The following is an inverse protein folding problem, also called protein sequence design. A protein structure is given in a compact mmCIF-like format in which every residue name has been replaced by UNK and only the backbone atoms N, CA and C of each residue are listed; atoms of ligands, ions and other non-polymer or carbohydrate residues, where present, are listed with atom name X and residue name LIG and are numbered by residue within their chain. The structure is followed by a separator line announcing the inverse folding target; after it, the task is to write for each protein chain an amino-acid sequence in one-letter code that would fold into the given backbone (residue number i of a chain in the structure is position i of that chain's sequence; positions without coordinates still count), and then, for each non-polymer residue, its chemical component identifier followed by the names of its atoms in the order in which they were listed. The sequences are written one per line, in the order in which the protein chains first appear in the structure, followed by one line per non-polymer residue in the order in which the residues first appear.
data_IF_340109909502
#
_entry.id   IF_340109909502
#
_cell.length_a   1.000
_cell.length_b   1.000
_cell.length_c   1.000
_cell.angle_alpha   90.00
_cell.angle_beta   90.00
_cell.angle_gamma   90.00
#
_symmetry.space_group_name_H-M   'P 1'
#
loop_
_entity.id
_entity.type
_entity.pdbx_description
1 polymer ?
#
# COMPACT_ATOMS: atom_id res chain seq x y z
N UNK A 1 -12.69 -12.53 11.73
CA UNK A 1 -11.91 -12.03 11.45
C UNK A 1 -12.32 -12.45 9.55
N UNK A 2 -11.82 -11.19 8.74
CA UNK A 2 -12.91 -11.63 7.79
C UNK A 2 -11.88 -12.48 6.53
N UNK A 3 -11.67 -13.50 6.38
CA UNK A 3 -10.62 -14.90 5.62
C UNK A 3 -10.37 -14.20 4.11
N UNK A 4 -11.79 -13.35 3.35
CA UNK A 4 -11.73 -13.00 2.30
C UNK A 4 -10.82 -11.30 1.98
N UNK A 5 -10.54 -11.09 3.13
CA UNK A 5 -9.47 -9.45 3.61
C UNK A 5 -7.75 -10.03 3.35
N UNK A 6 -7.49 -10.92 3.90
CA UNK A 6 -6.28 -11.51 3.51
C UNK A 6 -6.15 -12.44 2.58
N UNK A 7 -7.00 -13.12 1.47
CA UNK A 7 -7.17 -14.01 0.21
C UNK A 7 -7.47 -12.29 -0.27
N UNK A 8 -7.46 -11.35 -0.60
CA UNK A 8 -7.72 -10.49 -1.32
C UNK A 8 -6.23 -9.91 -1.10
N UNK A 9 -5.71 -9.77 -0.04
CA UNK A 9 -3.92 -8.93 0.33
C UNK A 9 -3.19 -10.20 -0.59
N UNK A 10 -3.19 -11.59 -0.29
CA UNK A 10 -2.42 -12.34 -0.71
C UNK A 10 -2.28 -12.59 -2.51
N UNK A 11 -3.45 -12.11 -3.40
CA UNK A 11 -3.65 -11.63 -4.80
C UNK A 11 -2.93 -10.29 -4.97
N UNK A 12 -2.83 -9.47 -4.05
CA UNK A 12 -2.02 -8.19 -4.48
C UNK A 12 -0.72 -8.06 -4.61
N UNK A 13 0.33 -7.16 -5.63
CA UNK A 13 1.62 -7.35 -5.56
C UNK A 13 1.75 -5.83 -4.44
N UNK A 14 1.56 -4.73 -4.99
CA UNK A 14 1.78 -3.56 -4.30
C UNK A 14 0.68 -2.84 -3.58
N UNK A 15 0.89 -2.43 -2.24
CA UNK A 15 -0.03 -1.64 -1.33
C UNK A 15 0.34 -0.17 -1.46
N UNK A 16 0.58 0.38 -2.23
CA UNK A 16 0.81 2.13 -2.07
C UNK A 16 -0.26 2.97 -1.80
N UNK A 17 0.42 3.90 -0.65
CA UNK A 17 -0.51 4.68 0.14
C UNK A 17 0.18 6.00 0.34
N UNK A 18 -0.60 7.32 0.62
CA UNK A 18 0.17 8.49 0.76
C UNK A 18 -0.07 8.51 2.55
N UNK A 19 0.63 8.54 3.29
CA UNK A 19 0.16 8.58 4.55
C UNK A 19 0.01 10.19 4.70
N UNK A 20 -0.86 10.41 5.94
CA UNK A 20 -1.23 11.95 6.48
C UNK A 20 0.44 11.95 7.73
N UNK A 21 0.93 13.09 6.71
CA UNK A 21 2.11 13.93 6.85
C UNK A 21 1.68 15.42 7.11
N UNK A 22 2.21 16.11 8.23
CA UNK A 22 2.39 17.54 8.51
C UNK A 22 3.23 18.16 7.80
N UNK A 23 3.76 17.73 6.75
CA UNK A 23 5.06 18.14 5.76
C UNK A 23 4.53 18.09 4.24
N UNK A 24 3.28 17.52 4.27
CA UNK A 24 2.64 17.44 2.66
C UNK A 24 1.23 17.24 2.72
N UNK A 25 0.54 17.98 3.01
CA UNK A 25 -0.59 18.37 3.13
C UNK A 25 -1.33 18.44 1.20
N UNK A 26 -1.48 16.64 1.06
CA UNK A 26 -2.58 17.13 -0.34
C UNK A 26 -3.69 17.64 -0.02
N UNK A 27 -3.65 18.97 -0.85
CA UNK A 27 -4.59 19.60 -1.10
C UNK A 27 -6.21 18.55 -1.02
N UNK A 28 -6.96 19.12 -0.72
CA UNK A 28 -8.17 19.13 -0.35
C UNK A 28 -9.44 19.29 -1.81
N UNK A 29 -9.04 18.53 -2.84
CA UNK A 29 -10.42 18.39 -3.87
C UNK A 29 -11.62 18.29 -3.10
N UNK A 30 -11.84 18.79 -2.98
CA UNK A 30 -13.97 18.83 -3.21
C UNK A 30 -14.46 18.12 -4.36
N UNK A 31 -13.61 16.89 -4.84
CA UNK A 31 -14.82 15.87 -5.97
C UNK A 31 -15.86 15.58 -5.73
N UNK A 32 -16.21 15.47 -4.69
CA UNK A 32 -16.93 14.49 -4.21
C UNK A 32 -17.12 13.14 -4.01
N UNK A 33 -15.54 12.16 -4.06
CA UNK A 33 -15.40 10.95 -4.11
C UNK A 33 -14.70 10.32 -2.32
N UNK A 34 -14.37 11.78 -2.11
CA UNK A 34 -13.04 11.44 -0.91
C UNK A 34 -13.64 12.42 0.53
N UNK A 35 -14.15 11.51 1.24
CA UNK A 35 -14.43 12.68 3.09
C UNK A 35 -13.68 13.08 3.39
N UNK A 36 -14.00 15.03 3.27
CA UNK A 36 -13.33 16.06 3.88
C UNK A 36 -13.09 16.06 5.17
N UNK A 37 -13.40 15.01 6.14
CA UNK A 37 -13.25 14.68 7.78
C UNK A 37 -12.07 14.67 7.91
N UNK A 38 -10.96 15.69 8.55
CA UNK A 38 -9.65 15.45 8.87
C UNK A 38 -9.56 13.87 10.13
N UNK A 39 -10.69 14.45 10.88
CA UNK A 39 -10.39 13.61 11.80
C UNK A 39 -10.46 11.80 11.44
N UNK A 40 -11.62 11.61 10.39
CA UNK A 40 -11.73 10.36 9.85
C UNK A 40 -10.44 10.46 9.04
N UNK A 41 -9.94 11.01 8.46
CA UNK A 41 -8.35 10.60 7.94
C UNK A 41 -7.55 10.57 8.53
N UNK A 42 -7.20 11.02 9.85
CA UNK A 42 -6.44 10.97 10.49
C UNK A 42 -6.48 9.52 11.33
N UNK A 43 -7.89 8.72 12.03
CA UNK A 43 -8.07 7.64 12.55
C UNK A 43 -8.17 6.49 11.30
N UNK A 44 -8.41 6.78 10.33
CA UNK A 44 -7.83 5.58 8.80
C UNK A 44 -6.39 5.67 8.83
N UNK A 45 -5.56 6.56 8.38
CA UNK A 45 -4.17 6.66 8.59
C UNK A 45 -3.51 5.73 9.57
N UNK A 46 -3.93 6.05 11.16
CA UNK A 46 -3.66 5.61 12.11
C UNK A 46 -3.69 3.85 11.94
N UNK A 47 -5.13 3.46 11.76
CA UNK A 47 -5.44 2.29 11.48
C UNK A 47 -4.92 1.49 10.68
N UNK A 48 -4.45 2.36 9.04
CA UNK A 48 -3.64 1.63 8.82
C UNK A 48 -2.43 1.08 8.72
N UNK A 49 -1.29 2.24 9.27
CA UNK A 49 -0.08 1.87 10.24
C UNK A 49 -0.02 1.36 11.12
N UNK A 50 -0.83 0.77 11.49
CA UNK A 50 -1.35 -0.23 13.17
C UNK A 50 -1.30 -1.91 12.15
N UNK A 51 -2.04 -2.21 10.96
CA UNK A 51 -2.54 -2.91 10.48
C UNK A 51 -1.47 -3.19 9.55
N UNK A 52 -0.10 -2.78 8.46
CA UNK A 52 0.75 -3.32 8.03
C UNK A 52 1.73 -2.61 8.59
N UNK A 53 2.33 -1.75 9.84
CA UNK A 53 3.73 -1.60 10.30
C UNK A 53 3.41 -2.73 11.47
N UNK A 54 2.49 -2.90 12.43
CA UNK A 54 1.90 -3.49 13.58
C UNK A 54 1.88 -5.16 13.36
N UNK A 55 1.52 -5.47 12.22
CA UNK A 55 0.50 -6.17 12.04
C UNK A 55 -0.44 -6.77 12.70
N UNK A 56 -0.95 -5.79 13.08
CA UNK A 56 -2.36 -5.57 13.65
C UNK A 56 -3.70 -6.64 13.12
N UNK A 57 -4.74 -7.11 13.42
CA UNK A 57 -5.42 -8.01 12.75
C UNK A 57 -5.05 -9.48 11.71
N UNK A 58 -3.91 -9.38 11.97
CA UNK A 58 -3.27 -10.41 11.62
C UNK A 58 -3.50 -10.30 9.33
N UNK A 59 -3.79 -9.40 9.54
CA UNK A 59 -4.64 -9.06 7.85
C UNK A 59 -3.58 -8.88 6.88
N UNK A 60 -2.13 -8.89 7.32
CA UNK A 60 -1.00 -9.05 5.87
C UNK A 60 -0.68 -10.45 6.40
N UNK A 61 -0.71 -11.07 4.57
CA UNK A 61 -0.28 -12.16 4.87
C UNK A 61 1.35 -12.56 5.22
N UNK A 62 1.71 -13.50 5.86
CA UNK A 62 2.59 -13.81 6.59
C UNK A 62 3.94 -14.10 5.98
N UNK A 63 3.55 -14.87 4.73
CA UNK A 63 4.37 -14.87 3.55
C UNK A 63 3.90 -14.73 2.32
N UNK A 64 4.40 -14.15 1.11
CA UNK A 64 3.84 -13.63 0.01
C UNK A 64 2.87 -12.55 -0.31
N UNK A 65 2.78 -11.81 1.11
CA UNK A 65 2.16 -10.51 1.03
C UNK A 65 2.85 -9.14 0.23
N UNK A 66 2.10 -8.56 -0.23
CA UNK A 66 2.09 -7.28 -1.44
C UNK A 66 3.35 -6.68 -0.80
N UNK A 67 3.96 -6.03 -1.50
CA UNK A 67 5.03 -4.79 -1.29
C UNK A 67 4.43 -3.49 -0.68
N UNK A 68 4.66 -3.54 0.36
CA UNK A 68 3.82 -2.23 0.74
C UNK A 68 4.96 -0.87 1.20
N UNK A 69 4.38 0.17 0.22
CA UNK A 69 5.37 1.47 0.12
C UNK A 69 4.77 2.85 0.38
N UNK A 70 5.19 3.37 1.64
CA UNK A 70 4.37 4.95 1.91
C UNK A 70 4.82 5.61 0.31
N UNK A 71 4.23 6.44 0.08
CA UNK A 71 4.62 7.46 -1.14
C UNK A 71 4.68 9.18 -0.65
N UNK A 72 6.12 9.57 0.11
CA UNK A 72 5.92 10.69 0.22
C UNK A 72 6.87 11.87 -0.36
N UNK A 73 5.94 13.01 -0.24
CA UNK A 73 6.73 14.11 -0.99
C UNK A 73 6.12 14.50 -1.93
N UNK A 74 6.31 15.19 -2.71
CA UNK A 74 5.55 16.05 -4.23
C UNK A 74 5.20 15.13 -4.63
N UNK A 75 3.99 15.24 -5.74
CA UNK A 75 3.35 15.08 -6.71
C UNK A 75 4.50 13.71 -7.47
N UNK A 76 5.08 14.75 -7.74
CA UNK A 76 6.14 14.33 -9.02
C UNK A 76 7.07 13.15 -8.29
N UNK A 77 7.35 12.99 -6.75
CA UNK A 77 8.07 12.43 -6.08
C UNK A 77 7.42 11.24 -5.75
N UNK A 78 6.45 11.27 -5.41
CA UNK A 78 5.11 10.39 -5.50
C UNK A 78 5.11 9.12 -6.51
N UNK A 79 4.88 9.97 -7.84
CA UNK A 79 5.09 8.70 -8.71
C UNK A 79 6.36 8.37 -9.32
N UNK A 80 7.63 8.74 -9.05
CA UNK A 80 8.51 8.31 -9.01
C UNK A 80 8.89 7.00 -8.16
N UNK A 81 8.51 7.47 -6.52
CA UNK A 81 8.55 6.01 -6.35
C UNK A 81 7.70 5.02 -6.44
N UNK A 82 6.55 5.16 -6.68
CA UNK A 82 5.59 4.53 -7.52
C UNK A 82 5.92 3.75 -8.23
N UNK A 83 6.52 4.46 -9.39
CA UNK A 83 7.00 3.56 -10.64
C UNK A 83 8.67 2.81 -10.15
N UNK A 84 9.58 3.21 -9.05
CA UNK A 84 10.32 2.29 -8.34
C UNK A 84 9.80 1.06 -8.47
N UNK A 85 8.70 1.16 -7.08
CA UNK A 85 7.98 0.08 -6.85
C UNK A 85 7.56 -0.88 -7.82
N UNK A 86 6.69 -0.33 -9.18
CA UNK A 86 6.30 -0.94 -9.71
C UNK A 86 7.55 -1.88 -10.57
N UNK A 87 8.86 -1.18 -10.77
CA UNK A 87 9.47 -2.01 -11.20
C UNK A 87 10.49 -2.99 -10.71
N UNK A 88 10.52 -2.82 -9.49
CA UNK A 88 11.01 -3.92 -8.23
C UNK A 88 10.02 -5.23 -7.92
N UNK A 89 8.74 -5.01 -8.23
CA UNK A 89 7.58 -5.97 -8.10
C UNK A 89 7.93 -7.02 -9.34
N UNK A 90 8.16 -6.13 -10.47
CA UNK A 90 7.86 -6.83 -11.74
C UNK A 90 9.66 -7.70 -12.09
N UNK A 91 10.10 -7.27 -11.45
CA UNK A 91 11.69 -7.57 -11.23
C UNK A 91 11.89 -9.09 -10.03
N UNK A 92 11.05 -8.92 -9.07
CA UNK A 92 10.86 -9.82 -8.58
C UNK A 92 9.73 -11.10 -8.97
N UNK A 93 8.87 -10.61 -9.39
CA UNK A 93 8.12 -11.84 -10.00
C UNK A 93 8.92 -12.39 -11.47
N UNK A 94 9.86 -11.75 -12.25
CA UNK A 94 10.66 -12.15 -13.27
C UNK A 94 11.61 -13.42 -12.56
N UNK A 95 11.90 -13.17 -11.58
CA UNK A 95 12.87 -14.12 -10.68
C UNK A 95 11.89 -15.80 -10.55
N UNK A 96 11.02 -14.77 -9.41
CA UNK A 96 9.99 -16.67 -9.56
C UNK A 96 9.07 -16.95 -10.32
N UNK A 97 8.80 -16.25 -11.43
CA UNK A 97 8.37 -17.28 -12.96
C UNK A 97 9.10 -17.82 -13.70
N UNK A 98 10.69 -17.57 -13.60
CA UNK A 98 11.75 -18.76 -14.04
C UNK A 98 11.64 -19.60 -13.45
N UNK A 99 11.82 -20.18 -12.02
CA UNK A 99 11.46 -21.52 -11.57
C UNK A 99 10.19 -22.46 -11.32
N UNK A 100 9.19 -22.16 -11.76
CA UNK A 100 7.84 -23.03 -12.03
C UNK A 100 7.93 -23.17 -13.49
N UNK A 101 8.43 -23.39 -14.54
CA UNK A 101 8.83 -24.10 -15.68
C UNK A 101 9.96 -25.31 -15.89
N UNK A 102 10.40 -25.51 -15.10
CA UNK A 102 11.27 -26.92 -14.86
C UNK A 102 11.12 -27.95 -13.87
N UNK A 103 9.87 -28.74 -13.50
CA UNK A 103 9.66 -29.72 -13.59
C UNK A 103 8.41 -30.01 -14.03
#
# INVERSE_FOLDING_TARGET
MVPTVRESLDHLDLLAFVPMCDQWLVEMEADGIRPIDLDYRAEMDAIFKEIYREGRYHAMPQNSGPEVIELIGSRQQRLQQLNAAIERVKATRKTNGFESFGQ
#
